data_IF_611038191498
#
_entry.id   IF_611038191498
#
_cell.length_a   1.000
_cell.length_b   1.000
_cell.length_c   1.000
_cell.angle_alpha   90.00
_cell.angle_beta   90.00
_cell.angle_gamma   90.00
#
_symmetry.space_group_name_H-M   'P 1'
#
loop_
_entity.id
_entity.type
_entity.pdbx_description
1 polymer ?
#
# COMPACT_ATOMS: atom_id res chain seq x y z
N UNK A 1 30.00 7.61 -16.25
CA UNK A 1 29.29 7.64 -15.24
C UNK A 1 28.96 6.22 -14.67
N UNK A 2 29.19 6.24 -13.47
CA UNK A 2 29.43 4.84 -12.89
C UNK A 2 27.80 5.54 -11.84
N UNK A 3 26.73 4.55 -11.83
CA UNK A 3 25.67 4.41 -11.18
C UNK A 3 26.10 3.51 -9.67
N UNK A 4 26.01 4.65 -8.80
CA UNK A 4 26.63 3.52 -7.65
C UNK A 4 25.06 3.68 -7.21
N UNK A 5 24.82 1.93 -7.42
CA UNK A 5 23.99 0.97 -6.72
C UNK A 5 24.04 1.49 -5.18
N UNK A 6 23.32 2.12 -4.54
CA UNK A 6 22.77 2.22 -3.34
C UNK A 6 21.68 1.16 -3.00
N UNK A 7 22.92 -0.39 -2.45
CA UNK A 7 22.07 -0.87 -1.36
C UNK A 7 21.92 -0.50 0.17
N UNK A 8 20.12 -0.75 -0.03
CA UNK A 8 19.95 -0.78 1.45
C UNK A 8 20.59 -1.42 2.35
N UNK A 9 21.18 -0.74 3.68
CA UNK A 9 22.24 -1.19 3.91
C UNK A 9 22.52 -0.56 5.49
N UNK A 10 24.25 -0.40 5.76
CA UNK A 10 24.78 0.68 7.29
C UNK A 10 25.63 1.24 6.30
N UNK A 11 25.50 2.32 6.72
CA UNK A 11 26.88 3.41 5.82
C UNK A 11 27.32 3.72 7.11
N UNK A 12 29.21 3.81 7.26
CA UNK A 12 29.62 3.89 8.03
C UNK A 12 29.80 5.70 7.67
N UNK A 13 29.67 6.97 8.13
CA UNK A 13 29.93 7.77 8.19
C UNK A 13 30.80 8.52 9.49
N UNK A 14 31.95 8.94 8.48
CA UNK A 14 32.98 9.35 9.34
C UNK A 14 32.46 10.61 10.10
N UNK A 15 33.17 10.68 11.64
CA UNK A 15 32.77 11.74 12.18
C UNK A 15 33.65 11.85 13.33
N UNK A 16 33.92 13.13 13.92
CA UNK A 16 35.05 13.99 15.06
C UNK A 16 35.01 12.86 16.09
N UNK A 17 34.54 12.48 16.19
CA UNK A 17 34.95 11.30 17.41
C UNK A 17 34.24 9.67 17.06
N UNK A 18 34.62 9.16 16.03
CA UNK A 18 34.54 8.01 15.18
C UNK A 18 33.23 7.65 14.42
N UNK A 19 33.57 6.26 13.97
CA UNK A 19 32.55 6.39 12.29
C UNK A 19 31.18 6.11 13.01
N UNK A 20 30.36 6.80 12.70
CA UNK A 20 28.64 6.35 12.95
C UNK A 20 28.30 5.25 12.12
N UNK A 21 27.48 4.41 12.49
CA UNK A 21 26.70 3.78 11.68
C UNK A 21 25.66 4.10 11.48
N UNK A 22 24.92 4.43 10.66
CA UNK A 22 23.40 4.94 9.69
C UNK A 22 23.17 3.84 9.33
N UNK A 23 21.63 3.63 9.15
CA UNK A 23 21.06 2.60 8.82
C UNK A 23 20.42 3.71 7.50
N UNK A 24 20.92 3.12 6.22
CA UNK A 24 20.20 3.68 4.91
C UNK A 24 19.02 2.93 3.76
N UNK A 25 18.02 3.37 3.45
CA UNK A 25 16.82 2.90 3.05
C UNK A 25 17.00 3.70 1.42
N UNK A 26 16.76 2.79 0.37
CA UNK A 26 16.57 3.80 -0.93
C UNK A 26 15.31 4.34 -0.95
N UNK A 27 15.63 5.81 -1.61
CA UNK A 27 14.03 6.41 -1.98
C UNK A 27 13.14 5.50 -2.88
N UNK A 28 13.35 4.22 -3.34
CA UNK A 28 12.41 3.82 -3.68
C UNK A 28 11.84 2.79 -2.86
N UNK A 29 12.47 2.01 -2.04
CA UNK A 29 11.94 1.71 -1.55
C UNK A 29 11.09 2.33 0.15
N UNK A 30 11.80 3.74 0.37
CA UNK A 30 11.09 4.31 1.41
C UNK A 30 9.67 4.71 0.70
N UNK A 31 9.18 4.52 -0.52
CA UNK A 31 7.98 4.99 -1.14
C UNK A 31 7.18 4.42 -0.12
N UNK A 32 7.11 3.20 0.26
CA UNK A 32 6.24 2.17 0.63
C UNK A 32 6.46 1.91 2.37
N UNK A 33 7.32 2.50 2.88
CA UNK A 33 7.37 2.36 4.46
C UNK A 33 5.48 2.85 5.40
N UNK A 34 4.44 3.52 3.99
CA UNK A 34 3.25 3.53 4.51
C UNK A 34 2.04 3.07 3.37
N UNK A 35 2.63 2.15 2.95
CA UNK A 35 2.01 1.63 1.89
C UNK A 35 2.62 0.35 1.23
N UNK A 36 1.64 -0.60 0.91
CA UNK A 36 1.33 -1.51 0.54
C UNK A 36 1.96 -1.67 -1.06
N UNK A 37 3.05 -2.18 -1.60
CA UNK A 37 3.06 -2.83 -3.11
C UNK A 37 2.08 -3.75 -3.48
N UNK A 38 1.21 -2.86 -4.36
CA UNK A 38 0.61 -4.03 -5.58
C UNK A 38 1.25 -5.23 -5.82
N UNK A 39 0.89 -6.50 -5.65
CA UNK A 39 1.29 -8.16 -6.28
C UNK A 39 0.88 -8.43 -7.17
N UNK A 40 -0.42 -8.29 -7.40
CA UNK A 40 -1.37 -9.01 -9.08
C UNK A 40 -1.97 -7.66 -9.64
N UNK A 41 -2.33 -8.56 -11.08
CA UNK A 41 -3.07 -7.68 -11.58
C UNK A 41 -4.73 -7.58 -11.16
N UNK A 42 -5.16 -6.27 -11.36
CA UNK A 42 -6.29 -5.58 -10.74
C UNK A 42 -6.71 -5.20 -9.81
N UNK A 43 -5.48 -5.87 -8.60
CA UNK A 43 -5.79 -5.62 -7.12
C UNK A 43 -5.55 -4.08 -6.38
N UNK A 44 -4.92 -3.45 -7.23
CA UNK A 44 -4.82 -1.59 -7.03
C UNK A 44 -5.62 -1.31 -5.63
N UNK A 45 -6.63 -1.46 -5.96
CA UNK A 45 -7.85 -1.35 -4.86
C UNK A 45 -7.74 -2.15 -3.63
N UNK A 46 -7.52 -3.44 -3.70
CA UNK A 46 -7.53 -4.10 -2.62
C UNK A 46 -5.62 -3.52 -1.87
N UNK A 47 -4.58 -3.14 -2.37
CA UNK A 47 -3.51 -2.94 -1.94
C UNK A 47 -3.43 -1.49 -1.67
N UNK A 48 -4.85 -0.73 -2.03
CA UNK A 48 -4.65 0.25 -1.23
C UNK A 48 -5.62 0.50 -0.23
N UNK A 49 -6.82 -0.25 -0.16
CA UNK A 49 -7.13 -0.20 1.09
C UNK A 49 -6.45 -1.34 2.52
N UNK A 50 -6.06 -2.13 1.88
CA UNK A 50 -4.81 -2.74 3.01
C UNK A 50 -3.93 -1.69 3.49
N UNK A 51 -3.66 -1.15 2.20
CA UNK A 51 -2.47 0.20 3.15
C UNK A 51 -3.13 1.36 4.34
N UNK A 52 -4.57 1.58 3.71
CA UNK A 52 -5.00 2.23 4.90
C UNK A 52 -5.50 1.61 5.92
N UNK A 53 -6.10 0.45 6.09
CA UNK A 53 -6.36 0.17 7.29
C UNK A 53 -4.95 -0.56 8.13
N UNK A 54 -4.10 -0.96 7.53
CA UNK A 54 -2.97 -1.59 8.45
C UNK A 54 -1.88 -0.50 9.04
N UNK A 55 -1.53 1.01 7.93
CA UNK A 55 -0.82 1.79 8.66
C UNK A 55 -1.75 3.03 9.06
N UNK A 56 -3.32 3.49 8.53
CA UNK A 56 -3.47 3.83 8.88
C UNK A 56 -4.46 4.20 10.13
N UNK A 57 -5.64 2.65 10.31
CA UNK A 57 -6.43 2.50 11.18
C UNK A 57 -5.99 1.41 11.95
N UNK A 58 -4.57 0.90 12.27
CA UNK A 58 -4.05 -0.12 12.81
C UNK A 58 -5.00 -1.39 13.00
N UNK A 59 -5.36 -1.43 11.80
CA UNK A 59 -5.67 -2.73 11.38
C UNK A 59 -5.12 -3.75 10.56
N UNK A 60 -4.34 -4.57 10.96
CA UNK A 60 -3.70 -5.38 10.18
C UNK A 60 -4.06 -6.17 9.29
N UNK A 61 -4.19 -6.15 7.99
CA UNK A 61 -4.14 -7.03 7.08
C UNK A 61 -3.24 -7.08 5.85
N UNK A 62 -3.44 -8.31 5.00
CA UNK A 62 -2.86 -8.29 3.95
C UNK A 62 -3.48 -8.09 2.84
N UNK A 63 -2.85 -7.44 1.45
CA UNK A 63 -3.61 -7.20 -0.09
C UNK A 63 -4.36 -8.02 -0.72
N UNK A 64 -3.72 -9.64 -0.19
CA UNK A 64 -4.08 -11.18 -0.33
C UNK A 64 -5.79 -11.38 0.28
N UNK A 65 -5.30 -11.37 1.57
CA UNK A 65 -6.55 -11.12 2.34
C UNK A 65 -7.83 -9.74 2.28
N UNK A 66 -7.85 -8.93 1.86
CA UNK A 66 -8.24 -7.69 0.96
C UNK A 66 -8.77 -7.84 -0.05
N UNK A 67 -8.18 -8.40 -0.92
CA UNK A 67 -8.57 -8.82 -2.16
C UNK A 67 -9.17 -10.36 -2.32
N UNK A 68 -9.45 -11.25 -1.47
CA UNK A 68 -10.23 -12.60 -1.56
C UNK A 68 -11.59 -11.69 -0.68
N UNK A 69 -11.51 -10.93 0.06
CA UNK A 69 -12.50 -11.31 1.21
C UNK A 69 -13.77 -9.83 -0.01
N UNK A 70 -12.76 -8.80 -0.15
CA UNK A 70 -13.42 -7.94 -0.97
C UNK A 70 -13.92 -8.66 -2.28
N UNK A 71 -13.19 -9.16 -3.06
CA UNK A 71 -13.71 -10.06 -4.73
C UNK A 71 -14.88 -10.82 -3.99
N UNK A 72 -15.29 -11.84 -2.50
CA UNK A 72 -16.57 -12.51 -2.36
C UNK A 72 -17.93 -11.22 -2.45
N UNK A 73 -17.65 -10.28 -2.17
CA UNK A 73 -18.18 -8.63 -2.56
C UNK A 73 -18.68 -8.46 -3.54
N UNK A 74 -18.17 -8.87 -4.51
CA UNK A 74 -17.81 -7.99 -6.08
C UNK A 74 -18.61 -8.94 -7.12
N UNK A 75 -18.68 -8.19 -8.31
CA UNK A 75 -19.12 -9.09 -9.83
C UNK A 75 -17.67 -9.30 -10.32
N UNK A 76 -17.14 -10.62 -9.99
CA UNK A 76 -15.66 -11.58 -10.33
C UNK A 76 -15.40 -10.90 -11.88
N UNK A 77 -16.69 -10.92 -12.66
CA UNK A 77 -16.38 -11.41 -14.53
C UNK A 77 -16.14 -9.29 -14.56
N UNK A 78 -16.56 -8.13 -14.07
CA UNK A 78 -15.88 -6.76 -13.23
C UNK A 78 -15.02 -6.78 -13.25
N UNK A 79 -14.57 -7.08 -11.87
CA UNK A 79 -13.18 -7.21 -11.35
C UNK A 79 -12.25 -7.82 -12.07
N UNK A 80 -12.54 -8.70 -13.07
CA UNK A 80 -11.01 -9.16 -13.84
C UNK A 80 -11.14 -8.49 -15.07
N UNK A 81 -11.31 -7.65 -15.74
CA UNK A 81 -12.08 -6.59 -16.65
C UNK A 81 -11.62 -5.46 -16.35
N UNK A 82 -11.86 -4.54 -15.11
CA UNK A 82 -11.74 -3.27 -14.69
C UNK A 82 -11.13 -3.12 -13.49
N UNK A 83 -11.15 -3.65 -12.48
CA UNK A 83 -10.73 -3.87 -11.06
C UNK A 83 -11.43 -3.77 -10.38
N UNK A 84 -11.28 -3.50 -8.75
CA UNK A 84 -12.43 -3.11 -7.71
C UNK A 84 -12.75 -1.50 -8.18
N UNK A 85 -14.22 -1.51 -8.22
CA UNK A 85 -14.98 -0.43 -8.18
C UNK A 85 -14.72 0.45 -6.38
N UNK A 86 -15.07 1.92 -6.74
CA UNK A 86 -15.41 2.60 -5.44
C UNK A 86 -16.42 1.61 -4.57
N UNK A 87 -17.33 1.00 -5.07
CA UNK A 87 -18.11 0.50 -4.62
C UNK A 87 -18.11 -1.13 -4.03
N UNK A 88 -17.35 -1.49 -4.57
CA UNK A 88 -16.65 -2.89 -3.82
C UNK A 88 -15.61 -2.44 -2.57
N UNK A 89 -15.32 -1.61 -2.69
CA UNK A 89 -14.18 -1.23 -1.55
C UNK A 89 -15.39 -0.55 -0.19
N UNK A 90 -16.18 0.47 -0.80
CA UNK A 90 -17.10 0.86 0.22
C UNK A 90 -17.99 -0.47 0.99
N UNK A 91 -18.45 -1.49 0.58
CA UNK A 91 -19.12 -2.84 0.27
C UNK A 91 -17.91 -3.68 1.48
N UNK A 92 -16.83 -3.76 1.42
CA UNK A 92 -15.98 -4.56 2.14
C UNK A 92 -16.02 -3.35 3.37
N UNK A 93 -15.21 -2.71 2.99
CA UNK A 93 -14.69 -1.69 3.95
C UNK A 93 -16.15 -1.86 5.36
N UNK A 94 -17.56 -1.67 4.71
CA UNK A 94 -18.95 -1.63 6.03
C UNK A 94 -18.58 -2.91 6.20
N UNK A 95 -18.92 -3.87 5.38
CA UNK A 95 -18.96 -5.98 5.98
C UNK A 95 -18.03 -5.89 7.59
N UNK A 96 -16.85 -4.62 7.87
CA UNK A 96 -15.75 -5.15 8.40
C UNK A 96 -16.24 -4.02 9.81
N UNK A 97 -17.71 -3.16 9.43
CA UNK A 97 -17.67 -2.29 10.65
C UNK A 97 -17.47 -0.63 10.01
N UNK A 98 -16.54 -0.61 9.42
CA UNK A 98 -16.21 0.89 9.11
C UNK A 98 -17.32 1.78 8.54
N UNK A 99 -17.05 3.09 8.53
CA UNK A 99 -18.00 4.30 7.59
C UNK A 99 -17.17 4.23 6.66
N UNK A 100 -17.85 4.21 5.24
CA UNK A 100 -17.43 4.45 4.36
C UNK A 100 -18.32 5.09 3.24
N UNK A 101 -17.54 6.34 2.82
CA UNK A 101 -18.67 7.06 2.03
C UNK A 101 -17.58 7.74 0.67
N UNK A 102 -18.34 7.63 -0.45
CA UNK A 102 -17.61 7.92 -2.23
C UNK A 102 -18.05 9.33 -2.03
N UNK A 103 -17.42 10.31 -2.28
CA UNK A 103 -17.36 11.70 -2.92
C UNK A 103 -17.26 11.98 -4.41
N UNK A 104 -17.90 12.85 -4.94
CA UNK A 104 -17.31 12.99 -6.26
C UNK A 104 -17.07 14.88 -6.03
N UNK A 105 -15.37 14.47 -6.38
CA UNK A 105 -14.90 15.65 -6.37
C UNK A 105 -14.64 16.53 -7.69
N UNK A 106 -14.89 17.79 -7.71
CA UNK A 106 -14.65 18.41 -8.97
C UNK A 106 -12.95 18.85 -9.24
N UNK A 107 -11.94 18.92 -10.58
CA UNK A 107 -10.94 19.05 -10.32
C UNK A 107 -10.71 20.31 -9.87
N UNK A 108 -11.24 21.26 -9.26
CA UNK A 108 -10.43 22.52 -9.29
C UNK A 108 -9.44 23.04 -9.02
#
# INVERSE_FOLDING_TARGET
>A
MLWSTAFAGSVMVPGIGGDVQVNVTSFESRRFDSVMRQQYDFSCGSAAVASLLSFHYQDRVTEHDVFIEMLALADEQKVRQNGFSMLDMKRYLEARGYQADGFRMPLT
#
